data_IF_811698170746
#
_entry.id   IF_811698170746
#
_cell.length_a   1.000
_cell.length_b   1.000
_cell.length_c   1.000
_cell.angle_alpha   90.00
_cell.angle_beta   90.00
_cell.angle_gamma   90.00
#
_symmetry.space_group_name_H-M   'P 1'
#
loop_
_entity.id
_entity.type
_entity.pdbx_description
1 polymer ?
#
# COMPACT_ATOMS: atom_id res chain seq x y z
N UNK A 1 -50.41 -39.45 -8.76
CA UNK A 1 -48.61 -38.70 -8.21
C UNK A 1 -47.04 -39.60 -8.36
N UNK A 2 -46.69 -38.47 -9.56
CA UNK A 2 -45.14 -38.85 -9.88
C UNK A 2 -43.99 -38.32 -9.50
N UNK A 3 -43.33 -39.22 -8.69
CA UNK A 3 -42.32 -38.29 -7.92
C UNK A 3 -40.97 -39.34 -8.17
N UNK A 4 -39.51 -39.07 -8.36
CA UNK A 4 -38.91 -37.78 -8.66
C UNK A 4 -38.04 -38.03 -9.80
N UNK A 5 -36.82 -37.03 -10.06
CA UNK A 5 -35.63 -37.11 -9.97
C UNK A 5 -34.64 -36.21 -9.74
N UNK A 6 -33.77 -36.23 -8.85
CA UNK A 6 -32.49 -35.56 -8.42
C UNK A 6 -31.63 -34.77 -9.74
N UNK A 7 -31.43 -33.46 -9.12
CA UNK A 7 -30.98 -32.78 -10.37
C UNK A 7 -28.92 -33.97 -10.43
N UNK A 8 -28.80 -33.56 -11.43
CA UNK A 8 -27.91 -34.61 -11.80
C UNK A 8 -26.41 -33.76 -11.46
N UNK A 9 -25.66 -34.47 -10.44
CA UNK A 9 -24.11 -33.78 -9.98
C UNK A 9 -23.35 -33.37 -11.18
N UNK A 10 -22.89 -32.00 -10.99
CA UNK A 10 -22.15 -31.42 -11.95
C UNK A 10 -20.54 -31.90 -11.77
N UNK A 11 -20.57 -32.41 -13.23
CA UNK A 11 -18.93 -33.02 -13.26
C UNK A 11 -18.34 -32.15 -12.73
N UNK A 12 -17.07 -32.48 -11.67
CA UNK A 12 -16.17 -31.67 -11.63
C UNK A 12 -15.05 -31.34 -13.04
N UNK A 13 -15.46 -30.36 -13.60
CA UNK A 13 -14.12 -29.74 -14.74
C UNK A 13 -12.94 -29.21 -14.14
N UNK A 14 -11.66 -29.91 -14.06
CA UNK A 14 -10.76 -29.49 -13.22
C UNK A 14 -10.39 -27.71 -14.80
N UNK A 15 -9.89 -26.90 -13.82
CA UNK A 15 -9.69 -25.87 -14.47
C UNK A 15 -8.39 -25.88 -15.42
N UNK A 16 -8.41 -25.52 -16.65
CA UNK A 16 -7.04 -25.48 -17.40
C UNK A 16 -5.63 -25.36 -16.88
N UNK A 17 -4.31 -26.00 -17.04
CA UNK A 17 -3.78 -25.52 -16.68
C UNK A 17 -2.69 -23.94 -16.84
N UNK A 18 -2.92 -23.07 -16.07
CA UNK A 18 -2.61 -21.49 -16.62
C UNK A 18 -1.04 -21.81 -17.86
N UNK A 19 -1.37 -20.76 -18.44
CA UNK A 19 -0.01 -20.98 -19.68
C UNK A 19 1.16 -20.32 -19.19
N UNK A 20 2.39 -20.95 -19.35
CA UNK A 20 3.26 -19.80 -18.68
C UNK A 20 3.27 -18.76 -18.70
N UNK A 21 2.57 -17.74 -19.67
CA UNK A 21 2.54 -16.53 -19.71
C UNK A 21 1.93 -16.05 -18.85
N UNK A 22 0.71 -16.36 -18.18
CA UNK A 22 -0.11 -16.37 -17.02
C UNK A 22 0.76 -16.19 -15.90
N UNK A 23 1.65 -17.46 -15.86
CA UNK A 23 2.09 -17.79 -14.84
C UNK A 23 3.26 -16.48 -14.16
N UNK A 24 4.14 -16.10 -15.45
CA UNK A 24 5.19 -14.92 -15.68
C UNK A 24 4.34 -13.74 -15.16
N UNK A 25 2.97 -13.49 -15.82
CA UNK A 25 2.70 -12.06 -15.21
C UNK A 25 1.75 -11.97 -13.55
N UNK A 26 1.69 -13.23 -13.34
CA UNK A 26 1.09 -13.29 -11.97
C UNK A 26 2.08 -13.12 -11.14
N UNK A 27 3.53 -13.52 -11.19
CA UNK A 27 5.14 -13.80 -10.83
C UNK A 27 5.17 -12.37 -10.55
N UNK A 28 5.05 -11.74 -11.78
CA UNK A 28 5.36 -10.17 -12.05
C UNK A 28 4.74 -9.28 -10.65
N UNK A 29 3.66 -9.90 -11.00
CA UNK A 29 2.44 -8.95 -9.74
C UNK A 29 2.80 -9.13 -8.54
N UNK A 30 3.40 -10.81 -8.37
CA UNK A 30 3.26 -10.95 -6.91
C UNK A 30 4.80 -10.53 -6.55
N UNK A 31 6.08 -10.50 -7.27
CA UNK A 31 6.89 -10.00 -7.04
C UNK A 31 7.12 -8.22 -6.73
N UNK A 32 5.79 -7.69 -7.73
CA UNK A 32 6.24 -6.34 -7.55
C UNK A 32 5.18 -5.42 -6.09
N UNK A 33 4.15 -7.06 -5.82
CA UNK A 33 3.42 -6.72 -4.14
C UNK A 33 4.35 -7.07 -3.28
N UNK A 34 5.27 -8.03 -3.44
CA UNK A 34 6.07 -8.05 -2.39
C UNK A 34 7.41 -7.02 -1.98
N UNK A 35 8.06 -6.37 -3.28
CA UNK A 35 8.40 -5.22 -2.80
C UNK A 35 8.32 -4.16 -2.51
N UNK A 36 6.78 -4.19 -2.86
CA UNK A 36 6.16 -2.67 -2.55
C UNK A 36 6.18 -3.01 -0.91
N UNK A 37 6.27 -1.78 -0.27
CA UNK A 37 6.52 -1.98 0.90
C UNK A 37 5.54 -2.10 2.26
N UNK A 38 4.91 -3.46 1.82
CA UNK A 38 4.03 -3.60 2.71
C UNK A 38 4.55 -4.09 4.08
N UNK A 39 5.69 -4.58 3.98
CA UNK A 39 6.47 -5.39 4.90
C UNK A 39 7.46 -4.39 5.76
N UNK A 40 7.81 -3.81 6.98
CA UNK A 40 8.88 -4.32 7.78
C UNK A 40 10.05 -3.65 7.54
N UNK A 41 10.76 -3.47 6.14
CA UNK A 41 11.66 -3.07 5.64
C UNK A 41 12.00 -1.70 6.82
N UNK A 42 12.59 -2.07 7.73
CA UNK A 42 13.89 -0.89 8.67
C UNK A 42 13.67 0.35 8.36
N UNK A 43 12.61 0.91 7.79
CA UNK A 43 12.82 2.34 7.22
C UNK A 43 14.18 2.95 8.20
N UNK A 44 15.04 3.97 8.33
CA UNK A 44 15.67 4.67 9.19
C UNK A 44 15.11 5.57 9.30
N UNK A 45 14.61 5.71 10.46
CA UNK A 45 13.71 7.31 10.90
C UNK A 45 14.47 8.74 10.13
N UNK A 46 15.61 8.81 10.26
CA UNK A 46 16.99 10.06 10.16
C UNK A 46 16.98 10.14 8.53
N UNK A 47 16.52 9.10 7.80
CA UNK A 47 16.17 8.93 5.94
C UNK A 47 14.66 9.71 5.94
N UNK A 48 13.91 8.96 6.44
CA UNK A 48 12.73 9.18 6.27
C UNK A 48 11.95 10.78 6.86
N UNK A 49 12.68 10.85 8.14
CA UNK A 49 12.58 12.77 8.08
C UNK A 49 13.05 13.58 7.38
N UNK A 50 14.62 13.38 6.19
CA UNK A 50 15.23 14.15 5.08
C UNK A 50 14.34 13.70 4.25
N UNK A 51 13.73 12.64 3.83
CA UNK A 51 12.72 12.66 2.71
C UNK A 51 11.31 13.32 2.50
N UNK A 52 11.37 13.49 4.27
CA UNK A 52 9.70 14.17 4.28
C UNK A 52 9.94 15.55 4.36
N UNK A 53 11.26 16.12 4.88
CA UNK A 53 11.44 17.61 4.90
C UNK A 53 11.60 18.06 3.42
N UNK A 54 12.25 17.05 2.95
CA UNK A 54 12.85 17.66 1.04
C UNK A 54 11.46 17.98 0.73
N UNK A 55 10.34 16.79 0.15
CA UNK A 55 9.39 16.97 -0.16
C UNK A 55 8.50 17.94 0.39
N UNK A 56 8.19 18.22 1.73
CA UNK A 56 7.95 19.91 2.53
C UNK A 56 8.52 21.15 1.81
N UNK A 57 9.67 20.68 1.26
CA UNK A 57 10.38 21.92 1.16
C UNK A 57 10.22 22.27 -0.30
N UNK A 58 9.68 21.50 -1.28
CA UNK A 58 9.41 21.19 -2.55
C UNK A 58 8.22 21.00 -3.23
N UNK A 59 7.55 21.09 -2.38
CA UNK A 59 6.14 21.06 -2.32
C UNK A 59 5.58 19.69 -3.17
N UNK A 60 5.89 18.74 -2.97
CA UNK A 60 5.58 17.50 -3.54
C UNK A 60 5.33 16.85 -2.57
N UNK A 61 4.08 16.13 -3.25
CA UNK A 61 2.98 14.78 -3.03
C UNK A 61 4.02 13.53 -2.76
N UNK A 62 3.65 12.50 -1.56
CA UNK A 62 4.51 11.57 -1.02
C UNK A 62 3.47 10.65 -1.02
N UNK A 63 3.74 9.39 -1.51
CA UNK A 63 2.70 8.46 -0.88
C UNK A 63 3.90 7.48 0.69
N UNK A 64 2.89 7.64 1.06
CA UNK A 64 3.94 7.10 2.78
C UNK A 64 2.92 6.23 3.15
N UNK A 65 3.73 4.59 3.44
CA UNK A 65 3.02 3.53 4.64
C UNK A 65 3.25 4.21 5.75
N UNK A 66 1.93 4.06 6.43
CA UNK A 66 1.36 4.54 7.43
C UNK A 66 1.18 3.27 8.50
N UNK A 67 1.50 2.99 9.67
CA UNK A 67 0.95 2.20 11.08
C UNK A 67 -0.32 2.68 11.90
N UNK A 68 -1.40 2.18 11.68
CA UNK A 68 -2.60 3.01 12.63
C UNK A 68 -2.20 2.60 13.91
N UNK A 69 -2.55 3.44 14.87
CA UNK A 69 -2.67 3.02 16.72
C UNK A 69 -3.07 1.53 16.75
N UNK A 70 -4.16 1.08 16.06
CA UNK A 70 -4.68 -0.53 15.58
C UNK A 70 -3.53 -1.34 15.43
N UNK A 71 -2.39 -0.73 14.43
CA UNK A 71 -1.20 -1.93 14.41
C UNK A 71 -1.69 -1.98 12.54
N UNK A 72 -2.71 -1.45 11.98
CA UNK A 72 -3.25 -1.40 10.60
C UNK A 72 -2.67 -1.01 9.70
N UNK A 73 -1.46 -1.29 8.64
CA UNK A 73 -0.82 -0.85 7.38
C UNK A 73 -1.63 -0.25 6.74
N UNK A 74 -1.62 1.30 6.08
CA UNK A 74 -2.00 1.22 5.00
C UNK A 74 -0.94 2.32 4.65
N UNK A 75 -1.21 2.71 2.99
CA UNK A 75 -0.90 3.05 2.14
C UNK A 75 -2.07 5.19 2.29
N UNK A 76 -1.28 6.14 2.35
CA UNK A 76 -1.62 7.46 2.12
C UNK A 76 -0.52 8.58 1.20
N UNK A 77 -1.26 8.96 0.20
CA UNK A 77 -1.23 9.95 -0.28
C UNK A 77 -1.11 11.47 0.51
N UNK A 78 0.19 12.34 0.71
CA UNK A 78 0.21 13.18 1.25
C UNK A 78 1.15 14.45 0.85
N UNK A 79 0.51 15.59 1.13
CA UNK A 79 0.88 17.14 0.82
C UNK A 79 1.65 17.47 2.05
N UNK A 80 3.13 16.98 2.38
CA UNK A 80 4.00 17.49 3.51
C UNK A 80 4.11 19.05 3.25
N UNK A 81 3.63 19.10 4.53
CA UNK A 81 3.70 20.93 5.19
C UNK A 81 4.59 20.92 5.90
N UNK A 82 5.14 20.59 7.18
CA UNK A 82 6.33 20.82 7.83
C UNK A 82 6.56 19.41 8.57
N UNK A 83 7.73 19.07 8.90
CA UNK A 83 8.32 18.39 10.07
C UNK A 83 9.19 18.71 11.21
N UNK A 84 8.53 18.52 12.34
CA UNK A 84 8.95 18.66 13.63
C UNK A 84 8.87 17.99 14.52
N UNK A 85 9.60 17.56 15.81
CA UNK A 85 9.30 16.99 17.14
C UNK A 85 9.22 15.53 16.76
N UNK A 86 9.53 14.69 15.32
CA UNK A 86 9.09 13.30 15.17
C UNK A 86 7.70 13.03 14.37
N UNK A 87 7.20 14.57 14.36
CA UNK A 87 5.95 14.44 14.00
C UNK A 87 5.99 15.06 12.06
N UNK A 88 5.30 14.94 10.94
CA UNK A 88 4.56 15.30 9.92
C UNK A 88 3.30 16.33 9.87
N UNK A 89 3.36 17.50 9.67
CA UNK A 89 1.90 17.91 9.69
C UNK A 89 1.95 17.72 7.98
N UNK A 90 0.93 17.15 7.47
CA UNK A 90 0.30 17.01 5.90
C UNK A 90 -0.99 16.91 6.10
N UNK A 91 -1.16 17.36 4.24
CA UNK A 91 -2.47 17.77 4.08
C UNK A 91 -2.99 16.18 3.56
N UNK A 92 -4.37 15.53 3.64
CA UNK A 92 -4.15 14.43 3.71
C UNK A 92 -5.66 14.51 2.45
N UNK A 93 -5.40 14.42 1.00
CA UNK A 93 -6.64 14.55 0.32
C UNK A 93 -7.55 13.12 0.51
N UNK A 94 -7.44 12.42 0.45
CA UNK A 94 -8.73 11.05 1.02
C UNK A 94 -9.36 11.76 2.65
N UNK A 95 -8.99 12.26 2.83
CA UNK A 95 -9.71 12.69 4.40
C UNK A 95 -10.20 14.16 4.14
N UNK A 96 -9.76 15.05 3.23
CA UNK A 96 -10.21 16.50 2.90
C UNK A 96 -10.00 17.79 4.05
N UNK A 97 -8.29 17.26 4.99
CA UNK A 97 -8.23 17.71 5.94
C UNK A 97 -6.59 17.86 5.95
N UNK A 98 -5.79 18.60 6.90
CA UNK A 98 -4.53 18.66 7.69
C UNK A 98 -4.43 17.38 9.27
N UNK A 99 -3.53 16.35 8.41
CA UNK A 99 -2.99 15.77 9.90
C UNK A 99 -1.40 15.54 10.40
N UNK A 100 -2.02 14.96 11.62
CA UNK A 100 -0.34 14.55 11.98
C UNK A 100 -0.01 13.54 11.82
N UNK A 101 1.33 12.95 11.51
CA UNK A 101 1.52 11.62 11.22
C UNK A 101 2.92 11.48 12.21
N UNK A 102 2.97 10.36 12.91
CA UNK A 102 4.06 10.11 13.77
C UNK A 102 4.97 9.22 12.73
N UNK A 103 6.15 9.79 12.67
CA UNK A 103 7.44 9.48 11.90
C UNK A 103 7.57 8.19 12.13
N UNK A 104 7.88 7.67 13.63
CA UNK A 104 7.74 6.20 14.07
C UNK A 104 7.13 5.09 13.51
N UNK A 105 6.23 5.69 12.82
CA UNK A 105 4.82 4.76 12.58
C UNK A 105 4.90 4.78 10.85
N UNK A 106 5.85 5.66 10.01
CA UNK A 106 5.94 5.49 8.72
C UNK A 106 6.99 4.36 8.57
N UNK A 107 6.77 3.87 7.50
CA UNK A 107 7.32 2.39 7.32
C UNK A 107 7.92 2.45 5.65
N UNK A 108 7.52 3.53 4.75
CA UNK A 108 7.70 3.98 4.01
C UNK A 108 7.70 5.46 3.42
N UNK A 109 8.60 5.84 2.52
CA UNK A 109 7.98 7.60 1.59
C UNK A 109 8.55 7.14 -0.07
N UNK A 110 7.66 7.45 -0.18
CA UNK A 110 7.71 7.49 -2.04
C UNK A 110 7.07 8.97 -2.53
N UNK A 111 8.02 9.32 -4.00
CA UNK A 111 7.40 10.61 -4.18
C UNK A 111 5.76 10.29 -4.96
N UNK A 112 4.91 10.87 -5.11
CA UNK A 112 3.53 10.00 -5.74
C UNK A 112 3.73 10.67 -7.71
N UNK A 113 5.20 11.04 -8.35
CA UNK A 113 5.17 11.39 -9.50
C UNK A 113 5.74 10.25 -9.83
N UNK A 114 6.66 9.47 -8.95
CA UNK A 114 6.89 8.26 -9.66
C UNK A 114 6.61 7.20 -10.06
N UNK A 115 5.56 6.94 -11.31
CA UNK A 115 5.18 5.79 -11.64
C UNK A 115 5.78 5.59 -12.83
#
# INVERSE_FOLDING_TARGET
>A
ARVPTAPRRRVYRPAPTPTPQTLGAIVAVLRKVAVAPFGNTRLDPGVAITQLQDAALTQTSVVIGYVDPAGIATQRVVAPINVRGGQLTAYDPASGRVREFAIHRVTSVVSADSE
#
